data_IF_939126603746
#
_entry.id   IF_939126603746
#
_cell.length_a   1.000
_cell.length_b   1.000
_cell.length_c   1.000
_cell.angle_alpha   90.00
_cell.angle_beta   90.00
_cell.angle_gamma   90.00
#
_symmetry.space_group_name_H-M   'P 1'
#
loop_
_entity.id
_entity.type
_entity.pdbx_description
1 polymer ?
#
# COMPACT_ATOMS: atom_id res chain seq x y z
N UNK A 1 -5.60 -17.39 -12.72
CA UNK A 1 -6.13 -16.64 -11.65
C UNK A 1 -7.01 -15.35 -12.45
N UNK A 2 -8.32 -15.14 -12.28
CA UNK A 2 -8.88 -13.90 -13.03
C UNK A 2 -9.02 -12.82 -11.95
N UNK A 3 -8.83 -11.79 -12.31
CA UNK A 3 -9.26 -10.67 -11.36
C UNK A 3 -9.93 -9.71 -12.02
N UNK A 4 -10.52 -9.87 -12.97
CA UNK A 4 -11.67 -9.44 -13.93
C UNK A 4 -12.47 -8.45 -12.71
N UNK A 5 -12.92 -7.42 -12.82
CA UNK A 5 -13.82 -6.39 -11.72
C UNK A 5 -13.64 -7.25 -10.67
N UNK A 6 -12.40 -7.37 -10.30
CA UNK A 6 -11.73 -7.58 -8.74
C UNK A 6 -11.71 -5.70 -8.39
N UNK A 7 -11.51 -6.34 -7.24
CA UNK A 7 -11.11 -3.99 -6.64
C UNK A 7 -9.89 -4.22 -5.63
N UNK A 8 -8.52 -3.68 -6.33
CA UNK A 8 -6.83 -4.26 -5.71
C UNK A 8 -7.05 -3.33 -5.20
N UNK A 9 -6.89 -2.89 -3.90
CA UNK A 9 -5.79 -1.86 -3.40
C UNK A 9 -4.43 -2.52 -3.01
N UNK A 10 -3.46 -1.40 -2.90
CA UNK A 10 -1.54 -1.53 -3.11
C UNK A 10 -1.56 -0.58 -2.59
N UNK A 11 -0.69 -0.58 -1.25
CA UNK A 11 -0.17 0.40 -0.44
C UNK A 11 1.41 0.31 -0.93
N UNK A 12 1.84 1.75 -1.33
CA UNK A 12 3.02 1.76 -2.30
C UNK A 12 2.98 1.52 -3.62
N UNK A 13 1.45 1.84 -4.30
CA UNK A 13 1.22 1.42 -5.20
C UNK A 13 2.00 1.91 -6.64
N UNK A 14 2.52 3.13 -6.23
CA UNK A 14 2.99 3.64 -7.39
C UNK A 14 4.55 3.39 -7.79
N UNK A 15 5.33 2.65 -6.91
CA UNK A 15 6.70 2.56 -7.04
C UNK A 15 7.38 1.24 -7.03
N UNK A 16 8.67 0.52 -7.74
CA UNK A 16 9.18 -0.56 -6.75
C UNK A 16 8.16 -2.04 -7.25
N UNK A 17 8.00 -2.84 -6.03
CA UNK A 17 7.25 -4.14 -6.38
C UNK A 17 5.59 -3.43 -6.22
N UNK A 18 5.41 -2.92 -5.25
CA UNK A 18 3.74 -2.12 -5.30
C UNK A 18 3.54 -1.97 -6.93
N UNK A 19 4.06 -1.13 -7.65
CA UNK A 19 3.80 -0.76 -9.26
C UNK A 19 4.28 -2.18 -10.04
N UNK A 20 4.88 -2.83 -9.89
CA UNK A 20 4.83 -3.99 -10.89
C UNK A 20 3.74 -5.04 -10.21
N UNK A 21 3.17 -5.30 -8.83
CA UNK A 21 2.05 -6.03 -8.61
C UNK A 21 1.21 -5.21 -9.30
N UNK A 22 0.77 -3.82 -9.30
CA UNK A 22 0.09 -3.14 -9.60
C UNK A 22 -0.74 -3.40 -11.50
N UNK A 23 0.70 -3.41 -11.75
CA UNK A 23 0.58 -3.87 -13.67
C UNK A 23 0.06 -4.83 -13.47
N UNK A 24 0.55 -5.91 -13.21
CA UNK A 24 -0.01 -7.00 -12.87
C UNK A 24 -1.14 -7.73 -12.90
N UNK A 25 -1.89 -7.09 -11.40
CA UNK A 25 -3.33 -7.07 -11.10
C UNK A 25 -4.41 -6.34 -12.43
N UNK A 26 -3.63 -5.49 -12.69
CA UNK A 26 -4.37 -4.33 -13.86
C UNK A 26 -4.60 -5.13 -15.06
N UNK A 27 -3.79 -5.71 -15.11
CA UNK A 27 -3.71 -6.69 -16.63
C UNK A 27 -4.48 -7.78 -17.12
N UNK A 28 -4.66 -8.44 -15.86
CA UNK A 28 -5.65 -9.37 -15.23
C UNK A 28 -6.97 -8.94 -14.87
N UNK A 29 -7.55 -7.62 -15.51
CA UNK A 29 -8.65 -7.12 -15.38
C UNK A 29 -9.33 -6.46 -14.00
N UNK A 30 -8.13 -6.39 -13.06
CA UNK A 30 -8.66 -5.49 -11.75
C UNK A 30 -8.82 -4.10 -11.67
N UNK A 31 -9.44 -3.58 -10.99
CA UNK A 31 -9.35 -2.34 -10.69
C UNK A 31 -8.24 -1.88 -9.41
N UNK A 32 -7.55 -1.34 -10.08
CA UNK A 32 -5.89 -1.15 -9.13
C UNK A 32 -6.18 0.23 -8.36
N UNK A 33 -5.81 0.26 -7.05
CA UNK A 33 -5.94 1.62 -6.25
C UNK A 33 -4.76 1.62 -5.41
N UNK A 34 -4.13 2.47 -6.01
CA UNK A 34 -2.92 2.87 -5.45
C UNK A 34 -2.74 3.54 -4.34
N UNK A 35 -2.41 3.07 -3.22
CA UNK A 35 -2.26 4.16 -1.65
C UNK A 35 -0.93 4.69 -2.05
N UNK A 36 -0.39 6.09 -1.67
CA UNK A 36 1.01 6.44 -1.89
C UNK A 36 1.13 7.88 -1.22
N UNK A 37 2.28 8.31 -0.94
CA UNK A 37 2.51 9.39 -0.69
C UNK A 37 3.69 10.17 -1.58
N UNK A 38 3.83 9.71 -2.79
CA UNK A 38 4.55 10.41 -3.78
C UNK A 38 3.71 11.62 -4.19
N UNK A 39 4.21 12.33 -4.85
CA UNK A 39 4.09 13.37 -5.90
C UNK A 39 3.31 13.29 -6.97
N UNK A 40 2.05 14.42 -7.19
CA UNK A 40 0.96 14.38 -7.98
C UNK A 40 1.69 13.09 -9.23
N UNK A 41 2.81 13.94 -9.76
CA UNK A 41 3.39 13.90 -11.08
C UNK A 41 4.03 12.18 -11.21
N UNK A 42 4.46 12.04 -10.33
CA UNK A 42 4.75 10.80 -10.26
C UNK A 42 3.49 9.36 -9.97
N UNK A 43 2.27 10.12 -9.10
CA UNK A 43 1.37 9.34 -9.29
C UNK A 43 0.93 9.60 -10.84
N UNK A 44 0.39 10.30 -11.28
CA UNK A 44 0.09 10.07 -12.74
C UNK A 44 0.77 9.66 -13.57
N UNK A 45 2.74 9.26 -13.84
CA UNK A 45 3.28 8.01 -14.03
C UNK A 45 2.86 7.06 -14.00
N UNK A 46 2.99 6.83 -12.71
CA UNK A 46 2.86 5.03 -12.67
C UNK A 46 1.31 5.16 -12.74
N UNK A 47 0.06 5.48 -12.69
CA UNK A 47 -0.99 5.24 -13.48
C UNK A 47 -1.31 5.17 -14.30
N UNK A 48 -0.79 6.11 -15.41
CA UNK A 48 -0.49 5.64 -16.92
C UNK A 48 0.07 4.42 -17.55
N UNK A 49 1.31 3.80 -16.21
CA UNK A 49 1.67 2.91 -16.84
C UNK A 49 1.22 1.54 -16.16
N UNK A 50 0.17 1.62 -15.36
CA UNK A 50 -0.43 0.37 -14.70
C UNK A 50 -1.43 -0.10 -15.47
N UNK A 51 -2.70 1.56 -15.89
CA UNK A 51 -3.53 1.12 -17.39
C UNK A 51 -4.55 0.90 -16.70
N UNK A 52 -5.80 0.58 -17.42
CA UNK A 52 -6.79 -0.11 -17.30
C UNK A 52 -7.75 0.62 -15.95
N UNK A 53 -8.21 2.03 -16.04
CA UNK A 53 -8.36 3.10 -15.31
C UNK A 53 -8.22 2.43 -14.11
N UNK A 54 -6.70 2.06 -13.20
CA UNK A 54 -6.28 2.35 -12.33
C UNK A 54 -5.94 3.87 -11.70
N UNK A 55 -6.73 4.15 -10.51
CA UNK A 55 -6.13 5.33 -9.99
C UNK A 55 -5.32 5.52 -8.60
N UNK A 56 -5.51 6.46 -8.13
CA UNK A 56 -3.87 6.42 -6.61
C UNK A 56 -5.33 7.45 -5.57
N UNK A 57 -4.86 6.95 -4.15
CA UNK A 57 -5.47 7.83 -3.16
C UNK A 57 -4.04 8.40 -2.65
N UNK A 58 -3.79 9.05 -2.27
CA UNK A 58 -2.68 9.67 -1.44
C UNK A 58 -3.41 9.93 0.18
N UNK A 59 -2.49 8.65 0.70
CA UNK A 59 -2.42 7.77 2.22
C UNK A 59 -1.30 7.70 2.09
N UNK A 60 -1.09 7.95 3.47
CA UNK A 60 0.21 8.28 4.67
C UNK A 60 -0.67 7.10 5.44
N UNK A 61 0.11 5.75 4.87
CA UNK A 61 -0.13 4.53 6.23
C UNK A 61 0.34 4.64 7.44
N UNK A 62 0.92 5.37 7.75
CA UNK A 62 1.53 6.09 9.66
C UNK A 62 0.18 6.78 10.04
N UNK A 63 -0.60 7.04 9.09
CA UNK A 63 -1.81 8.05 9.83
C UNK A 63 -3.03 7.12 9.48
N UNK A 64 -3.53 7.06 10.72
CA UNK A 64 -5.21 6.23 10.63
C UNK A 64 -6.07 6.63 10.35
N UNK A 65 -6.44 8.28 10.36
CA UNK A 65 -7.24 8.95 9.57
C UNK A 65 -7.26 8.76 8.11
N UNK A 66 -5.82 8.96 7.29
CA UNK A 66 -5.64 8.85 5.86
C UNK A 66 -6.11 7.40 6.27
N UNK A 67 -5.47 6.13 6.39
CA UNK A 67 -6.14 5.16 6.19
C UNK A 67 -7.45 4.43 5.99
N UNK A 68 -8.29 5.13 7.23
CA UNK A 68 -9.37 5.26 7.20
C UNK A 68 -10.33 5.76 5.88
N UNK A 69 -9.86 6.99 5.78
CA UNK A 69 -10.73 7.46 4.73
C UNK A 69 -10.08 6.92 3.15
N UNK A 70 -8.96 6.50 3.08
CA UNK A 70 -8.48 6.35 1.54
C UNK A 70 -9.89 4.40 1.82
N UNK A 71 -10.06 3.84 2.69
CA UNK A 71 -10.57 2.38 2.75
C UNK A 71 -12.10 3.20 2.29
N UNK A 72 -12.89 4.07 3.05
CA UNK A 72 -13.98 4.33 2.72
C UNK A 72 -14.54 5.02 1.28
N UNK A 73 -13.16 5.71 0.85
CA UNK A 73 -13.37 6.06 -0.72
C UNK A 73 -13.37 5.42 -1.73
N UNK A 74 -12.69 4.01 -1.60
CA UNK A 74 -12.50 2.85 -2.13
C UNK A 74 -13.92 2.24 -2.32
N UNK A 75 -14.50 2.20 -1.21
CA UNK A 75 -15.82 1.35 -1.17
C UNK A 75 -17.01 2.37 -1.26
N UNK A 76 -17.01 3.54 -1.12
CA UNK A 76 -17.55 4.60 -2.03
C UNK A 76 -17.62 4.33 -3.54
N UNK A 77 -16.56 4.09 -4.10
CA UNK A 77 -16.76 4.29 -5.67
C UNK A 77 -16.85 2.69 -6.35
N UNK A 78 -16.13 1.48 -5.04
CA UNK A 78 -16.26 0.41 -5.95
C UNK A 78 -17.40 -0.29 -5.41
N UNK A 79 -18.22 -0.10 -4.46
CA UNK A 79 -18.89 -1.03 -3.19
C UNK A 79 -17.95 -1.92 -2.56
N UNK A 80 -16.92 -2.09 -2.95
CA UNK A 80 -15.90 -3.78 -2.13
C UNK A 80 -14.97 -3.38 -2.51
N UNK A 81 -14.26 -4.18 -1.58
CA UNK A 81 -12.62 -4.77 -1.43
C UNK A 81 -12.00 -5.91 -1.90
N UNK A 82 -11.91 -6.50 -2.96
CA UNK A 82 -11.32 -7.47 -3.15
C UNK A 82 -9.92 -8.32 -2.13
N UNK A 83 -8.98 -7.24 -2.61
CA UNK A 83 -7.95 -8.19 -2.40
C UNK A 83 -6.81 -6.45 -1.69
N UNK A 84 -6.27 -6.82 -0.78
CA UNK A 84 -5.74 -5.80 -0.47
C UNK A 84 -3.88 -6.43 -0.45
N UNK A 85 -3.02 -5.66 -0.92
CA UNK A 85 -1.75 -5.62 -1.20
C UNK A 85 -0.66 -4.82 -0.18
N UNK A 86 -0.43 -5.12 1.71
CA UNK A 86 0.24 -4.26 2.45
C UNK A 86 1.56 -4.56 1.75
N UNK A 87 2.10 -3.25 1.04
CA UNK A 87 3.52 -3.75 0.44
C UNK A 87 4.28 -2.04 0.88
N UNK A 88 3.88 -0.96 1.38
CA UNK A 88 4.18 0.15 1.45
C UNK A 88 5.42 0.14 2.91
N UNK A 89 6.90 0.79 2.34
CA UNK A 89 7.69 0.05 3.74
C UNK A 89 8.83 1.41 3.31
N UNK A 90 9.22 1.61 4.32
CA UNK A 90 10.69 2.36 4.41
C UNK A 90 11.94 1.43 4.52
N UNK A 91 13.31 1.41 4.11
CA UNK A 91 14.40 0.85 4.52
C UNK A 91 15.61 1.67 3.90
N UNK A 92 17.19 1.39 4.32
CA UNK A 92 17.59 2.37 4.09
C UNK A 92 18.21 2.34 2.38
N UNK A 93 17.89 3.72 2.19
CA UNK A 93 17.93 3.82 0.90
C UNK A 93 18.93 5.28 0.30
N UNK A 94 19.31 5.34 1.60
CA UNK A 94 20.40 6.31 1.14
C UNK A 94 19.98 7.97 1.50
N UNK A 95 18.67 8.02 0.97
CA UNK A 95 17.79 9.19 0.94
C UNK A 95 16.72 9.58 1.83
N UNK A 96 15.92 8.45 2.09
CA UNK A 96 14.60 8.41 3.09
C UNK A 96 15.63 8.16 4.86
N UNK A 97 15.99 6.88 4.37
CA UNK A 97 17.03 6.61 5.70
C UNK A 97 18.16 6.43 5.49
N UNK A 98 19.35 6.53 6.07
CA UNK A 98 20.86 6.63 6.30
C UNK A 98 21.26 5.22 6.27
N UNK A 99 22.56 4.51 5.68
CA UNK A 99 22.45 3.36 5.88
C UNK A 99 23.41 3.70 7.45
N UNK A 100 22.79 3.72 8.88
CA UNK A 100 23.71 3.50 9.85
C UNK A 100 23.91 2.41 10.43
N UNK A 101 24.80 2.44 11.84
CA UNK A 101 24.95 1.33 12.64
C UNK A 101 23.15 1.35 13.07
N UNK A 102 23.22 0.10 14.32
CA UNK A 102 22.21 0.59 15.51
C UNK A 102 22.70 1.42 15.90
N UNK A 103 23.94 1.57 16.41
CA UNK A 103 24.07 2.75 17.84
C UNK A 103 24.32 4.11 17.05
N UNK A 104 24.34 4.49 15.72
CA UNK A 104 23.89 5.87 15.54
C UNK A 104 22.65 5.77 14.87
N UNK A 105 21.93 5.33 14.86
CA UNK A 105 20.13 5.83 14.47
C UNK A 105 19.53 6.24 15.54
N UNK A 106 19.29 7.75 15.34
CA UNK A 106 18.53 8.06 15.74
C UNK A 106 16.82 7.29 16.02
N UNK A 107 16.53 8.03 17.43
CA UNK A 107 14.97 8.03 17.66
C UNK A 107 13.80 8.27 16.40
N UNK A 108 14.39 9.24 15.49
CA UNK A 108 13.51 10.00 14.94
C UNK A 108 13.42 8.72 13.74
N UNK A 109 14.63 8.43 13.40
CA UNK A 109 14.41 7.24 12.53
C UNK A 109 13.55 5.87 12.56
N UNK A 110 14.00 5.94 13.89
CA UNK A 110 13.69 4.25 14.35
C UNK A 110 12.08 4.56 14.11
N UNK A 111 11.22 5.73 14.67
CA UNK A 111 10.12 5.98 15.05
C UNK A 111 9.26 6.25 13.41
N UNK A 112 9.87 7.21 12.39
CA UNK A 112 9.50 6.20 11.21
C UNK A 112 9.49 5.19 10.69
N UNK A 113 10.37 4.27 10.71
CA UNK A 113 10.49 3.08 9.94
C UNK A 113 9.40 2.48 10.58
N UNK A 114 8.84 2.20 11.95
CA UNK A 114 8.35 1.66 13.44
C UNK A 114 7.02 2.28 12.98
N UNK A 115 6.41 3.42 12.61
CA UNK A 115 5.17 4.42 11.90
C UNK A 115 4.60 3.35 10.77
N UNK A 116 5.81 3.34 9.80
CA UNK A 116 5.24 3.44 8.23
C UNK A 116 5.24 1.46 8.18
N UNK A 117 6.07 0.57 8.46
CA UNK A 117 6.56 -0.48 8.38
C UNK A 117 5.67 -1.92 9.50
N UNK A 118 5.95 -1.03 10.36
CA UNK A 118 4.80 -1.71 11.51
C UNK A 118 3.56 -1.42 12.20
N UNK A 119 3.59 -0.08 12.49
CA UNK A 119 1.98 0.76 12.50
C UNK A 119 1.44 0.89 11.16
N UNK A 120 1.69 1.08 10.55
CA UNK A 120 1.25 1.14 8.70
C UNK A 120 0.04 0.03 8.31
N UNK A 121 0.87 -1.37 8.72
CA UNK A 121 0.78 -2.49 8.30
C UNK A 121 -0.75 -2.25 8.99
N UNK A 122 -0.28 -2.58 10.26
CA UNK A 122 -1.71 -2.91 11.34
C UNK A 122 -2.73 -1.74 11.32
N UNK A 123 -2.68 -0.47 11.04
CA UNK A 123 -3.56 0.33 10.30
C UNK A 123 -4.40 -0.28 9.26
N UNK A 124 -3.18 -0.22 8.38
CA UNK A 124 -4.64 -0.56 7.08
C UNK A 124 -5.40 -2.15 7.32
N UNK A 125 -4.21 -3.08 7.83
CA UNK A 125 -5.08 -4.31 8.23
C UNK A 125 -6.59 -4.16 9.12
N UNK A 126 -6.45 -3.38 9.87
CA UNK A 126 -7.58 -2.57 11.15
C UNK A 126 -8.93 -2.28 9.83
N UNK A 127 -9.02 -1.59 8.79
CA UNK A 127 -9.56 -1.27 8.07
C UNK A 127 -10.11 -1.98 7.13
N UNK A 128 -9.31 -2.72 6.59
CA UNK A 128 -9.26 -3.79 5.41
C UNK A 128 -9.75 -4.69 5.79
N UNK A 129 -9.80 -4.99 7.19
CA UNK A 129 -10.97 -6.19 7.56
C UNK A 129 -12.02 -5.82 8.10
N UNK A 130 -12.70 -4.70 8.54
CA UNK A 130 -13.60 -4.30 8.94
C UNK A 130 -14.61 -4.09 7.60
N UNK A 131 -13.89 -3.78 6.31
CA UNK A 131 -14.73 -3.94 5.08
C UNK A 131 -14.62 -4.88 4.73
N UNK A 132 -14.08 -6.51 4.63
CA UNK A 132 -13.78 -7.42 4.13
C UNK A 132 -14.88 -8.29 4.74
N UNK A 133 -14.97 -8.38 6.45
CA UNK A 133 -15.62 -8.64 7.63
C UNK A 133 -17.26 -8.38 7.00
N UNK A 134 -17.57 -7.33 6.92
CA UNK A 134 -18.88 -6.36 6.65
C UNK A 134 -19.25 -7.04 5.35
N UNK A 135 -19.05 -7.27 4.13
CA UNK A 135 -19.05 -7.87 3.06
C UNK A 135 -19.00 -9.23 2.51
N UNK A 136 -18.06 -9.85 3.52
CA UNK A 136 -17.96 -11.64 4.11
C UNK A 136 -17.14 -12.13 3.21
N UNK A 137 -16.42 -11.27 2.26
CA UNK A 137 -15.02 -11.84 1.67
C UNK A 137 -14.10 -10.68 1.97
N UNK A 138 -12.39 -11.60 1.05
CA UNK A 138 -11.08 -10.66 0.92
C UNK A 138 -10.28 -11.41 0.94
N UNK A 139 -9.00 -10.88 0.32
CA UNK A 139 -8.09 -11.46 0.75
C UNK A 139 -6.61 -10.35 0.78
N UNK A 140 -6.16 -10.45 1.73
CA UNK A 140 -4.79 -9.63 2.31
C UNK A 140 -3.45 -10.23 2.21
N UNK A 141 -2.64 -9.57 1.95
CA UNK A 141 -1.22 -10.32 1.58
C UNK A 141 -0.63 -9.03 2.27
N UNK A 142 0.62 -9.34 3.23
CA UNK A 142 1.37 -8.42 3.56
C UNK A 142 2.97 -8.64 3.14
N UNK A 143 3.80 -7.77 2.93
CA UNK A 143 5.06 -7.55 2.56
C UNK A 143 5.71 -8.08 3.76
N UNK A 144 6.61 -9.37 4.02
CA UNK A 144 7.43 -9.40 4.53
C UNK A 144 8.90 -9.13 4.28
N UNK A 145 9.69 -9.10 5.14
CA UNK A 145 11.55 -9.44 5.00
C UNK A 145 12.04 -10.46 4.94
N UNK A 146 13.48 -11.16 4.38
CA UNK A 146 14.03 -12.16 4.34
C UNK A 146 15.10 -11.84 5.58
N UNK A 147 15.18 -10.41 6.15
CA UNK A 147 16.38 -10.03 7.09
C UNK A 147 15.49 -10.43 8.65
N UNK A 148 14.23 -10.95 8.48
CA UNK A 148 13.21 -11.68 9.86
C UNK A 148 13.94 -13.51 10.36
N UNK A 149 14.51 -13.74 9.17
CA UNK A 149 15.28 -14.98 8.80
C UNK A 149 16.76 -15.05 9.45
N UNK A 150 17.39 -14.00 9.84
CA UNK A 150 18.59 -13.77 10.44
C UNK A 150 18.58 -13.60 11.59
#
# INVERSE_FOLDING_TARGET
>A
MNFKDKVVVITGGTSGIGKQAAIEFSRKGAHVVAFTVDKEEVCKEAIKEIGNDASYIHCDVSKEEDVKKSIEEVVLKYGRLDCAFNNAGIGPDGVRMPYESLTEISEKTWDLVVDVDMKGVFLCLKYELLQMQKQGFGTIVNTASIGGYK
#
